data_IF_451364348060
#
_entry.id   IF_451364348060
#
_cell.length_a   1.000
_cell.length_b   1.000
_cell.length_c   1.000
_cell.angle_alpha   90.00
_cell.angle_beta   90.00
_cell.angle_gamma   90.00
#
_symmetry.space_group_name_H-M   'P 1'
#
loop_
_entity.id
_entity.type
_entity.pdbx_description
1 polymer ?
#
# COMPACT_ATOMS: atom_id res chain seq x y z
N UNK A 1 3.57 -12.60 -17.61
CA UNK A 1 2.85 -11.38 -18.07
C UNK A 1 1.63 -11.89 -18.51
N UNK A 2 0.52 -11.42 -18.38
CA UNK A 2 -0.91 -12.22 -18.70
C UNK A 2 -0.77 -12.26 -20.33
N UNK A 3 -0.67 -10.39 -21.11
CA UNK A 3 -0.67 -10.58 -21.66
C UNK A 3 0.27 -11.49 -22.90
N UNK A 4 1.07 -11.76 -22.72
CA UNK A 4 2.65 -12.90 -23.29
C UNK A 4 1.49 -14.10 -23.22
N UNK A 5 1.08 -14.58 -22.47
CA UNK A 5 0.54 -15.93 -21.86
C UNK A 5 -1.21 -16.22 -22.87
N UNK A 6 -1.71 -15.13 -22.64
CA UNK A 6 -3.01 -15.19 -23.03
C UNK A 6 -3.39 -14.53 -24.73
N UNK A 7 -3.59 -14.75 -25.64
CA UNK A 7 -3.25 -14.27 -26.68
C UNK A 7 -4.62 -13.21 -26.91
N UNK A 8 -5.84 -13.65 -25.96
CA UNK A 8 -6.69 -13.47 -25.99
C UNK A 8 -6.88 -11.76 -25.96
N UNK A 9 -6.23 -11.96 -24.44
CA UNK A 9 -6.31 -10.96 -24.09
C UNK A 9 -4.93 -10.04 -23.94
N UNK A 10 -4.02 -10.34 -25.11
CA UNK A 10 -3.51 -9.37 -25.76
C UNK A 10 -4.04 -8.61 -27.17
N UNK A 11 -4.87 -9.27 -27.93
CA UNK A 11 -5.61 -8.74 -28.96
C UNK A 11 -6.42 -8.01 -28.30
N UNK A 12 -7.30 -8.05 -26.98
CA UNK A 12 -8.36 -7.09 -26.33
C UNK A 12 -7.71 -6.01 -26.11
N UNK A 13 -6.15 -5.97 -25.67
CA UNK A 13 -5.63 -4.78 -25.43
C UNK A 13 -5.29 -4.01 -26.29
N UNK A 14 -4.91 -4.37 -27.77
CA UNK A 14 -4.61 -4.09 -29.01
C UNK A 14 -5.93 -3.24 -29.54
N UNK A 15 -7.10 -3.96 -29.15
CA UNK A 15 -8.33 -3.55 -29.99
C UNK A 15 -9.11 -2.09 -29.02
N UNK A 16 -8.84 -2.30 -27.30
CA UNK A 16 -9.02 -0.57 -26.84
C UNK A 16 -8.15 0.10 -26.77
N UNK A 17 -6.83 0.01 -27.30
CA UNK A 17 -5.33 0.76 -27.96
C UNK A 17 -5.79 1.24 -29.43
N UNK A 18 -6.31 0.68 -29.82
CA UNK A 18 -6.68 1.04 -31.61
C UNK A 18 -7.85 2.04 -31.36
N UNK A 19 -8.74 1.97 -30.53
CA UNK A 19 -10.47 2.49 -30.42
C UNK A 19 -11.14 1.51 -31.05
N UNK A 20 -11.05 0.38 -31.28
CA UNK A 20 -11.78 -0.84 -31.72
C UNK A 20 -12.72 -1.29 -31.24
N UNK A 21 -12.51 -1.38 -29.66
CA UNK A 21 -13.16 -2.13 -28.81
C UNK A 21 -14.75 -1.60 -29.02
N UNK A 22 -16.07 -2.52 -28.82
CA UNK A 22 -17.12 -2.04 -28.18
C UNK A 22 -17.42 -1.32 -26.92
N UNK A 23 -18.20 -0.04 -27.33
CA UNK A 23 -17.96 1.15 -25.89
C UNK A 23 -19.57 1.17 -25.95
N UNK A 24 -20.06 1.14 -24.71
CA UNK A 24 -21.36 1.24 -23.95
C UNK A 24 -21.43 2.71 -24.25
N UNK A 25 -22.57 3.21 -24.95
CA UNK A 25 -22.89 5.02 -24.89
C UNK A 25 -21.77 5.39 -25.52
N UNK A 26 -20.75 5.13 -26.07
CA UNK A 26 -19.88 5.96 -26.76
C UNK A 26 -18.49 6.33 -25.92
N UNK A 27 -18.89 5.90 -24.70
CA UNK A 27 -18.08 6.80 -23.55
C UNK A 27 -17.36 5.31 -22.75
N UNK A 28 -17.95 4.42 -22.34
CA UNK A 28 -17.18 2.99 -21.70
C UNK A 28 -17.11 1.88 -22.59
N UNK A 29 -15.94 1.67 -22.15
CA UNK A 29 -15.20 0.53 -22.41
C UNK A 29 -16.10 -0.89 -21.53
N UNK A 30 -16.59 -1.96 -22.33
CA UNK A 30 -17.27 -3.07 -21.16
C UNK A 30 -16.02 -3.77 -20.79
N UNK A 31 -15.80 -4.22 -19.80
CA UNK A 31 -14.51 -5.30 -19.19
C UNK A 31 -15.61 -6.31 -19.00
N UNK A 32 -14.90 -7.78 -19.72
CA UNK A 32 -15.72 -8.45 -19.53
C UNK A 32 -15.72 -9.48 -18.57
N UNK A 33 -16.54 -10.15 -18.02
CA UNK A 33 -16.98 -10.86 -17.07
C UNK A 33 -16.26 -11.60 -16.22
N UNK A 34 -15.26 -12.17 -16.68
CA UNK A 34 -14.15 -12.98 -16.50
C UNK A 34 -12.64 -12.11 -16.28
N UNK A 35 -12.61 -11.06 -16.19
CA UNK A 35 -12.16 -9.87 -15.44
C UNK A 35 -12.71 -8.97 -14.18
N UNK A 36 -13.83 -9.20 -14.37
CA UNK A 36 -14.42 -8.10 -13.43
C UNK A 36 -15.04 -8.81 -12.43
N UNK A 37 -15.78 -8.48 -10.88
CA UNK A 37 -15.68 -9.20 -9.94
C UNK A 37 -16.83 -8.75 -9.96
N UNK A 38 -18.04 -9.32 -10.03
CA UNK A 38 -19.95 -8.82 -9.88
C UNK A 38 -20.09 -8.12 -8.80
N UNK A 39 -20.57 -6.89 -8.44
CA UNK A 39 -20.53 -5.85 -7.70
C UNK A 39 -21.95 -6.09 -7.09
N UNK A 40 -21.47 -6.51 -5.89
CA UNK A 40 -22.85 -6.88 -4.91
C UNK A 40 -23.46 -6.17 -4.13
N UNK A 41 -22.60 -5.69 -3.39
CA UNK A 41 -22.43 -4.54 -2.31
C UNK A 41 -20.86 -3.83 -2.00
N UNK A 42 -20.60 -3.13 -0.84
CA UNK A 42 -19.05 -2.50 -0.99
C UNK A 42 -18.01 -3.62 -0.22
N UNK A 43 -18.90 -4.01 0.76
CA UNK A 43 -18.26 -4.98 1.74
C UNK A 43 -17.92 -6.15 0.92
N UNK A 44 -18.83 -6.83 0.59
CA UNK A 44 -18.79 -8.08 0.02
C UNK A 44 -17.81 -8.39 -1.38
N UNK A 45 -17.93 -7.65 -2.12
CA UNK A 45 -17.29 -7.19 -3.54
C UNK A 45 -15.92 -7.10 -3.26
N UNK A 46 -15.27 -6.15 -1.71
CA UNK A 46 -14.26 -5.67 -1.51
C UNK A 46 -13.90 -6.87 -1.15
N UNK A 47 -14.29 -8.18 -0.41
CA UNK A 47 -13.48 -9.39 0.15
C UNK A 47 -13.77 -10.19 -1.23
N UNK A 48 -14.80 -10.14 -1.68
CA UNK A 48 -13.96 -10.90 -3.03
C UNK A 48 -12.96 -10.55 -3.85
N UNK A 49 -12.65 -9.38 -3.84
CA UNK A 49 -11.44 -9.03 -4.76
C UNK A 49 -10.14 -9.23 -3.60
N UNK A 50 -10.33 -9.13 -3.01
CA UNK A 50 -9.02 -9.79 -1.67
C UNK A 50 -8.88 -11.14 -1.70
N UNK A 51 -9.87 -11.90 -1.64
CA UNK A 51 -10.10 -13.63 -2.09
C UNK A 51 -9.69 -13.77 -3.31
N UNK A 52 -9.97 -13.17 -4.37
CA UNK A 52 -9.07 -13.61 -5.70
C UNK A 52 -7.83 -13.04 -6.29
N UNK A 53 -7.33 -11.73 -5.10
CA UNK A 53 -5.99 -11.67 -5.14
C UNK A 53 -4.77 -12.65 -4.46
N UNK A 54 -5.16 -12.49 -3.28
CA UNK A 54 -4.75 -12.96 -2.28
C UNK A 54 -5.70 -14.37 -1.23
N UNK A 55 -5.24 -15.19 -2.62
CA UNK A 55 -6.13 -16.67 -2.10
C UNK A 55 -5.54 -17.53 -0.78
N UNK A 56 -6.30 -18.03 0.22
CA UNK A 56 -5.85 -18.55 1.39
C UNK A 56 -5.01 -17.52 2.12
N UNK A 57 -4.77 -16.53 2.19
CA UNK A 57 -4.27 -15.78 2.86
C UNK A 57 -3.25 -16.23 4.00
N UNK A 58 -4.03 -16.40 4.96
CA UNK A 58 -3.97 -17.03 6.72
C UNK A 58 -2.64 -18.27 5.88
N UNK A 59 -3.36 -19.25 5.18
CA UNK A 59 -2.42 -20.13 4.92
C UNK A 59 -0.91 -20.14 4.02
N UNK A 60 -1.09 -19.30 3.52
CA UNK A 60 -0.14 -18.60 2.99
C UNK A 60 0.95 -17.20 3.16
N UNK A 61 0.32 -16.79 4.30
CA UNK A 61 1.28 -15.55 4.92
C UNK A 61 2.74 -15.41 4.93
N UNK A 62 2.87 -16.83 5.33
CA UNK A 62 4.55 -17.48 5.51
C UNK A 62 5.39 -17.28 4.66
N UNK A 63 4.66 -17.39 3.58
CA UNK A 63 5.74 -17.13 2.07
C UNK A 63 5.55 -15.68 1.46
N UNK A 64 6.76 -15.10 1.55
CA UNK A 64 7.11 -13.54 1.16
C UNK A 64 7.47 -13.64 -0.11
N UNK A 65 7.15 -14.61 -1.04
CA UNK A 65 7.23 -14.53 -2.54
C UNK A 65 5.96 -14.83 -3.05
N UNK A 66 4.77 -15.56 -2.25
CA UNK A 66 3.01 -15.55 -2.38
C UNK A 66 3.03 -13.63 -2.16
N UNK A 67 3.38 -13.43 -1.28
CA UNK A 67 2.90 -12.19 -0.49
C UNK A 67 3.41 -10.91 -1.74
N UNK A 68 4.84 -10.53 -2.33
CA UNK A 68 5.32 -9.54 -3.12
C UNK A 68 4.71 -9.87 -4.51
N UNK A 69 4.28 -10.87 -5.16
CA UNK A 69 3.94 -11.33 -5.88
C UNK A 69 2.30 -10.70 -6.65
N UNK A 70 2.01 -9.85 -5.21
CA UNK A 70 0.50 -9.76 -5.05
C UNK A 70 0.38 -8.41 -5.23
N UNK A 71 -0.43 -7.41 -5.44
CA UNK A 71 -1.39 -5.92 -4.87
C UNK A 71 -2.50 -6.00 -5.06
N UNK A 72 -3.18 -5.06 -4.48
CA UNK A 72 -4.50 -4.04 -4.95
C UNK A 72 -4.31 -3.21 -5.44
N UNK A 73 -4.48 -2.47 -6.28
CA UNK A 73 -4.04 -0.75 -6.87
C UNK A 73 -5.35 -0.11 -6.33
N UNK A 74 -5.28 1.36 -6.39
CA UNK A 74 -6.48 2.07 -6.83
C UNK A 74 -5.92 3.15 -6.67
N UNK A 75 -6.70 4.24 -7.34
CA UNK A 75 -6.80 5.43 -7.45
C UNK A 75 -6.28 6.57 -6.02
N UNK A 76 -6.76 6.50 -5.08
CA UNK A 76 -6.57 7.18 -4.12
C UNK A 76 -5.89 6.02 -3.10
N UNK A 77 -5.51 6.78 -2.14
CA UNK A 77 -4.43 6.81 -0.96
C UNK A 77 -5.36 6.01 0.53
N UNK A 78 -6.70 6.91 0.40
CA UNK A 78 -7.76 6.56 1.18
C UNK A 78 -8.15 5.20 0.90
N UNK A 79 -8.27 4.72 -0.26
CA UNK A 79 -8.93 3.28 -0.79
C UNK A 79 -7.92 2.62 -0.44
N UNK A 80 -6.38 2.76 -0.57
CA UNK A 80 -5.50 2.13 -0.55
C UNK A 80 -5.67 1.74 1.33
N UNK A 81 -5.51 2.65 2.14
CA UNK A 81 -5.47 2.41 3.58
C UNK A 81 -6.69 1.60 4.07
N UNK A 82 -8.08 1.36 3.13
CA UNK A 82 -9.48 0.87 3.59
C UNK A 82 -8.79 -1.18 3.56
N UNK A 83 -8.03 -0.83 2.23
CA UNK A 83 -7.65 -2.57 1.81
C UNK A 83 -6.63 -3.03 2.26
N UNK A 84 -5.29 -1.99 2.77
CA UNK A 84 -4.73 -2.70 3.76
C UNK A 84 -5.20 -2.61 5.07
N UNK A 85 -6.06 -1.73 5.65
CA UNK A 85 -6.64 -2.33 7.12
C UNK A 85 -7.08 -4.15 6.91
N UNK A 86 -8.20 -4.00 5.99
CA UNK A 86 -8.74 -5.60 5.95
C UNK A 86 -7.79 -6.78 5.84
N UNK A 87 -6.94 -6.14 4.99
CA UNK A 87 -5.96 -7.05 4.55
C UNK A 87 -4.93 -7.94 6.08
N UNK A 88 -4.46 -6.63 6.33
CA UNK A 88 -3.78 -6.90 8.05
C UNK A 88 -4.49 -7.64 9.32
N UNK A 89 -5.49 -7.43 8.84
CA UNK A 89 -7.05 -7.59 9.96
C UNK A 89 -7.13 -9.01 9.73
N UNK A 90 -6.67 -10.08 8.25
CA UNK A 90 -6.88 -11.43 7.81
C UNK A 90 -5.64 -12.55 8.39
N UNK A 91 -4.86 -11.68 8.06
CA UNK A 91 -3.52 -11.99 8.44
C UNK A 91 -2.80 -13.05 9.58
N UNK A 92 -2.28 -13.85 9.41
CA UNK A 92 -2.21 -14.81 10.59
C UNK A 92 -1.10 -13.75 11.49
N UNK A 93 -1.05 -14.27 12.57
CA UNK A 93 -0.09 -13.78 13.89
C UNK A 93 -0.42 -12.85 15.07
N UNK A 94 -0.15 -12.69 15.51
CA UNK A 94 -0.06 -11.61 16.76
C UNK A 94 0.23 -9.69 16.20
N UNK A 95 -0.63 -9.03 16.33
CA UNK A 95 -1.09 -7.98 16.04
C UNK A 95 0.15 -7.38 16.81
N UNK A 96 1.35 -6.68 16.43
CA UNK A 96 1.80 -5.17 16.64
C UNK A 96 1.60 -3.49 16.58
N UNK A 97 1.07 -3.29 17.70
CA UNK A 97 0.79 -1.47 17.03
C UNK A 97 2.17 -0.37 17.98
N UNK A 98 2.08 0.66 17.44
CA UNK A 98 3.25 1.85 17.30
C UNK A 98 2.51 2.83 17.35
N UNK A 99 2.54 3.12 18.24
CA UNK A 99 1.77 5.01 18.38
C UNK A 99 2.69 5.68 18.07
N UNK A 100 2.48 6.86 17.22
CA UNK A 100 3.57 7.96 17.02
C UNK A 100 3.40 8.65 17.85
N UNK A 101 4.89 9.52 17.71
CA UNK A 101 4.86 11.17 18.83
C UNK A 101 4.57 12.34 18.10
N UNK A 102 3.61 12.75 18.20
CA UNK A 102 3.23 14.09 16.95
C UNK A 102 3.74 15.32 17.88
N UNK A 103 4.05 16.45 16.96
CA UNK A 103 4.53 17.61 17.69
C UNK A 103 4.04 18.59 16.69
N UNK A 104 3.50 19.52 17.31
CA UNK A 104 3.27 21.32 16.02
C UNK A 104 4.49 22.08 16.92
N UNK A 105 6.12 22.25 15.85
CA UNK A 105 6.77 22.84 16.37
C UNK A 105 6.85 24.24 16.79
N UNK A 106 5.69 24.82 15.98
CA UNK A 106 5.70 26.25 15.92
C UNK A 106 4.57 27.12 16.73
N UNK A 107 3.83 25.75 17.46
CA UNK A 107 2.89 25.81 18.45
C UNK A 107 3.19 26.30 19.84
N UNK A 108 3.87 27.52 20.00
CA UNK A 108 4.64 28.18 21.39
C UNK A 108 3.06 28.25 22.22
N UNK A 109 1.89 28.13 21.80
CA UNK A 109 0.84 28.54 22.80
C UNK A 109 -0.44 27.20 23.31
N UNK A 110 0.48 26.00 22.66
CA UNK A 110 -0.20 24.73 22.92
C UNK A 110 -1.49 24.76 22.04
N UNK A 111 -2.31 25.53 21.12
CA UNK A 111 -3.52 25.84 20.23
C UNK A 111 -3.67 24.90 19.63
N UNK A 112 -2.92 23.80 19.35
CA UNK A 112 -3.96 22.51 18.51
C UNK A 112 -3.27 21.21 19.42
N UNK A 113 -4.74 20.70 20.13
CA UNK A 113 -4.27 19.01 21.02
C UNK A 113 -4.37 18.00 20.27
N UNK A 114 -3.37 17.43 21.33
CA UNK A 114 -2.72 15.93 20.53
C UNK A 114 -3.53 15.28 19.90
N UNK A 115 -4.86 15.37 20.79
CA UNK A 115 -5.89 14.48 19.81
C UNK A 115 -6.01 14.77 18.39
N UNK A 116 -5.94 16.05 18.31
CA UNK A 116 -6.30 16.95 16.83
C UNK A 116 -5.32 16.50 16.08
N UNK A 117 -3.87 16.17 16.35
CA UNK A 117 -2.54 16.19 15.69
C UNK A 117 -2.55 14.47 15.43
N UNK A 118 -2.90 13.55 16.06
CA UNK A 118 -3.23 11.96 16.27
C UNK A 118 -4.07 11.88 14.78
N UNK A 119 -4.74 12.48 14.69
CA UNK A 119 -5.70 12.46 13.66
C UNK A 119 -5.79 12.61 11.92
N UNK A 120 -4.01 13.84 12.06
CA UNK A 120 -3.95 14.12 10.83
C UNK A 120 -3.64 12.61 10.05
N UNK A 121 -4.14 12.49 8.83
CA UNK A 121 -3.29 11.66 8.17
C UNK A 121 -2.42 12.32 7.38
N UNK A 122 -1.75 12.20 6.71
CA UNK A 122 -0.28 13.17 5.80
C UNK A 122 0.39 12.37 4.38
N UNK A 123 0.24 13.08 3.61
CA UNK A 123 0.76 11.84 2.34
C UNK A 123 2.37 12.19 2.64
N UNK A 124 3.28 10.48 2.27
CA UNK A 124 5.06 10.87 2.81
C UNK A 124 5.00 10.67 4.61
N UNK A 125 3.77 10.73 5.33
CA UNK A 125 4.16 10.33 6.50
C UNK A 125 3.43 8.95 6.96
N UNK A 126 4.24 8.23 7.98
CA UNK A 126 3.37 7.33 8.44
C UNK A 126 2.18 7.63 9.17
N UNK A 127 1.12 6.87 9.80
CA UNK A 127 -0.19 6.88 10.26
C UNK A 127 0.45 6.83 11.72
N UNK A 128 -0.37 7.38 12.96
CA UNK A 128 -0.39 8.07 14.12
C UNK A 128 -0.27 6.18 14.68
N UNK A 129 -1.24 5.69 14.30
CA UNK A 129 -1.51 4.38 14.68
C UNK A 129 -1.33 3.38 13.49
N UNK A 130 0.29 2.68 13.94
CA UNK A 130 0.70 1.55 13.23
C UNK A 130 0.50 0.37 13.60
N UNK A 131 -0.20 -0.51 12.76
CA UNK A 131 -0.62 -1.68 13.18
C UNK A 131 0.22 -2.79 11.92
N UNK A 132 1.08 -3.43 12.49
CA UNK A 132 1.58 -4.21 12.23
C UNK A 132 1.73 -5.85 12.19
N UNK A 133 1.79 -7.50 11.68
CA UNK A 133 1.90 -8.35 12.16
C UNK A 133 3.61 -8.97 11.12
N UNK A 134 3.91 -10.39 12.40
CA UNK A 134 4.87 -10.89 11.23
C UNK A 134 4.51 -11.02 10.16
N UNK A 135 5.68 -11.29 8.91
CA UNK A 135 6.13 -11.52 7.76
C UNK A 135 4.89 -10.42 6.52
N UNK A 136 3.97 -9.58 7.44
CA UNK A 136 3.30 -8.67 6.24
C UNK A 136 4.23 -7.37 5.27
N UNK A 137 3.98 -7.04 4.51
CA UNK A 137 4.81 -6.34 3.58
C UNK A 137 4.43 -5.03 4.13
N UNK A 138 5.69 -4.52 4.11
CA UNK A 138 5.66 -2.77 4.20
C UNK A 138 6.57 -2.51 3.41
N UNK A 139 6.52 -0.49 2.66
CA UNK A 139 7.08 0.05 1.98
C UNK A 139 7.70 1.14 2.45
N UNK A 140 9.10 1.52 2.64
CA UNK A 140 9.64 2.25 3.02
C UNK A 140 9.32 3.56 2.62
N UNK A 141 8.99 5.10 3.46
CA UNK A 141 8.61 6.09 2.90
C UNK A 141 9.65 7.43 2.76
N UNK A 142 10.96 6.70 2.94
CA UNK A 142 12.02 8.02 3.30
C UNK A 142 13.07 6.87 2.35
N UNK A 143 14.28 8.01 1.85
CA UNK A 143 15.43 7.27 1.80
C UNK A 143 16.21 7.31 2.99
N UNK A 144 16.36 6.92 3.46
CA UNK A 144 17.38 6.24 5.14
C UNK A 144 18.73 6.05 4.80
N UNK A 145 19.24 4.74 3.82
CA UNK A 145 20.32 4.73 3.13
C UNK A 145 20.31 3.76 1.89
N UNK A 146 20.27 5.18 0.74
CA UNK A 146 19.95 4.54 -0.97
C UNK A 146 21.67 3.81 -1.16
N UNK A 147 22.64 3.51 -1.07
CA UNK A 147 23.59 3.02 -0.73
C UNK A 147 23.34 1.41 -0.56
N UNK A 148 22.39 1.30 0.32
CA UNK A 148 22.13 -0.11 0.76
C UNK A 148 20.98 -0.99 0.84
N UNK A 149 20.46 -0.15 -0.30
CA UNK A 149 18.62 -0.53 -0.42
C UNK A 149 17.86 0.30 0.23
N UNK A 150 17.98 0.93 1.36
CA UNK A 150 17.15 1.33 1.65
C UNK A 150 16.61 2.67 1.03
N UNK A 151 15.74 2.98 0.21
CA UNK A 151 15.46 3.93 -0.64
C UNK A 151 13.70 4.12 -0.25
N UNK A 152 13.18 4.91 -0.57
CA UNK A 152 11.90 5.03 -0.68
C UNK A 152 11.14 4.62 -1.61
N UNK A 153 10.14 3.89 -1.31
CA UNK A 153 9.23 3.12 -1.83
C UNK A 153 9.91 1.67 -1.91
N UNK A 154 10.69 1.25 -1.12
CA UNK A 154 11.34 -0.35 -1.24
C UNK A 154 10.68 -1.15 -0.73
N UNK A 155 10.09 -2.00 -0.76
CA UNK A 155 9.18 -3.10 -0.33
C UNK A 155 10.46 -3.98 0.63
N UNK A 156 9.68 -4.19 2.02
CA UNK A 156 10.56 -5.03 2.87
C UNK A 156 9.36 -5.80 3.79
N UNK A 157 10.13 -6.36 4.03
CA UNK A 157 8.87 -7.98 4.89
C UNK A 157 9.37 -7.75 6.63
N UNK A 158 8.08 -7.58 7.24
CA UNK A 158 8.31 -7.59 8.77
C UNK A 158 8.92 -8.71 9.40
N UNK A 159 9.96 -9.22 10.17
CA UNK A 159 10.38 -10.45 10.35
C UNK A 159 9.74 -10.10 11.77
N UNK A 160 10.62 -9.53 12.58
CA UNK A 160 10.04 -9.23 13.91
C UNK A 160 10.05 -7.97 14.93
N UNK A 161 9.55 -7.89 15.91
CA UNK A 161 9.08 -6.18 16.44
C UNK A 161 9.94 -6.18 17.85
N UNK A 162 10.24 -5.03 17.81
CA UNK A 162 10.71 -4.49 19.44
C UNK A 162 10.09 -2.93 19.41
N UNK A 163 10.42 -2.56 20.76
CA UNK A 163 10.01 -2.02 21.32
C UNK A 163 10.12 0.00 20.09
N UNK A 164 11.30 -0.18 19.98
CA UNK A 164 11.95 1.11 18.95
C UNK A 164 12.81 0.82 18.19
N UNK A 165 12.47 -0.55 17.55
CA UNK A 165 13.39 -1.11 16.30
C UNK A 165 12.39 -2.03 15.47
N UNK A 166 12.25 -2.07 13.82
CA UNK A 166 11.95 -3.22 13.56
C UNK A 166 12.59 -3.76 12.68
N UNK A 167 12.56 -5.25 12.70
CA UNK A 167 13.58 -6.43 11.92
C UNK A 167 12.86 -6.44 10.95
N UNK A 168 13.45 -6.08 9.96
CA UNK A 168 12.55 -6.33 8.56
C UNK A 168 13.92 -7.08 7.14
N UNK A 169 13.29 -7.28 6.18
CA UNK A 169 13.94 -7.83 5.27
C UNK A 169 13.84 -7.00 3.82
N UNK A 170 14.67 -6.93 3.09
CA UNK A 170 14.50 -6.05 1.56
C UNK A 170 14.31 -7.55 0.88
N UNK A 171 13.14 -7.09 0.25
CA UNK A 171 12.47 -8.38 -0.78
C UNK A 171 12.67 -7.97 -2.10
N UNK A 172 12.93 -7.23 -2.48
CA UNK A 172 13.45 -6.31 -4.29
C UNK A 172 14.42 -6.16 -4.54
N UNK A 173 15.26 -6.18 -5.87
CA UNK A 173 16.56 -5.78 -6.50
C UNK A 173 17.56 -6.00 -5.50
N UNK A 174 19.05 -5.46 -5.85
CA UNK A 174 20.13 -5.94 -5.91
C UNK A 174 20.34 -6.25 -3.94
N UNK A 175 19.38 -5.84 -3.46
CA UNK A 175 19.87 -5.92 -2.10
C UNK A 175 18.81 -7.23 -1.38
N UNK A 176 17.89 -7.79 -2.31
CA UNK A 176 16.73 -8.79 -1.81
C UNK A 176 17.68 -9.69 -0.56
N UNK A 177 17.17 -10.17 0.25
CA UNK A 177 17.19 -11.46 1.48
C UNK A 177 18.10 -10.71 2.29
N UNK A 178 18.61 -9.18 2.31
CA UNK A 178 19.65 -8.21 3.33
C UNK A 178 18.23 -8.53 5.02
N UNK A 179 18.77 -8.26 5.72
CA UNK A 179 18.24 -8.01 6.93
C UNK A 179 18.70 -6.91 7.43
N UNK A 180 17.72 -6.30 7.76
CA UNK A 180 17.57 -4.62 8.40
C UNK A 180 17.01 -3.50 9.70
N UNK A 181 17.82 -3.30 10.68
CA UNK A 181 16.74 -2.66 11.36
C UNK A 181 16.52 -1.63 11.32
N UNK A 182 15.20 -1.08 11.43
CA UNK A 182 14.11 0.00 10.98
C UNK A 182 14.44 0.54 12.61
N UNK A 183 15.02 2.17 12.80
CA UNK A 183 14.67 2.79 14.29
C UNK A 183 13.12 3.82 13.77
N UNK A 184 12.79 4.37 15.09
CA UNK A 184 11.61 5.69 14.42
C UNK A 184 12.44 6.56 14.20
N UNK A 185 12.00 7.67 13.01
CA UNK A 185 12.63 8.46 12.83
C UNK A 185 11.37 9.82 12.74
N UNK A 186 11.67 11.21 12.56
CA UNK A 186 11.27 12.35 12.42
C UNK A 186 11.09 12.53 11.52
N UNK A 187 9.84 12.86 10.92
CA UNK A 187 9.05 12.84 9.82
C UNK A 187 8.10 14.02 9.66
N UNK A 188 8.53 14.70 8.79
CA UNK A 188 7.66 16.02 7.65
C UNK A 188 6.55 15.96 7.48
N UNK A 189 5.42 16.21 7.30
CA UNK A 189 4.74 16.38 6.18
C UNK A 189 5.81 16.73 4.95
N UNK A 190 5.21 17.05 3.49
CA UNK A 190 5.71 17.92 2.65
C UNK A 190 4.57 19.47 2.26
N UNK A 191 5.83 20.38 1.94
CA UNK A 191 5.17 22.04 2.11
C UNK A 191 4.34 22.24 1.38
N UNK A 192 3.72 21.45 1.12
CA UNK A 192 2.60 21.37 -0.13
C UNK A 192 1.54 21.24 0.57
N UNK A 193 1.64 20.71 1.84
CA UNK A 193 0.12 20.27 2.88
C UNK A 193 0.52 21.79 4.04
N UNK A 194 -0.77 22.60 3.58
CA UNK A 194 -0.81 24.00 4.64
C UNK A 194 -1.62 23.73 5.61
N UNK A 195 -0.83 23.27 6.39
CA UNK A 195 -1.30 23.64 8.12
C UNK A 195 -0.45 24.63 8.50
N UNK A 196 -1.61 25.29 9.66
CA UNK A 196 -1.03 26.42 10.31
C UNK A 196 0.09 26.28 11.11
N UNK A 197 0.43 25.45 11.21
CA UNK A 197 1.71 24.66 11.96
C UNK A 197 2.49 23.86 11.47
N UNK A 198 3.82 23.81 12.18
CA UNK A 198 4.87 22.62 11.35
C UNK A 198 4.35 21.22 12.15
N UNK A 199 3.94 20.32 11.82
CA UNK A 199 3.71 18.72 12.16
C UNK A 199 4.91 18.34 11.99
N UNK A 200 5.35 17.54 12.95
CA UNK A 200 6.70 16.98 13.66
C UNK A 200 5.87 15.02 13.67
N UNK A 201 6.33 14.36 13.18
CA UNK A 201 6.13 13.05 13.77
C UNK A 201 7.14 12.06 13.48
N UNK A 202 7.29 11.22 14.98
CA UNK A 202 8.31 10.59 15.34
C UNK A 202 7.51 9.03 14.69
N UNK A 203 7.95 8.60 13.81
CA UNK A 203 7.30 7.10 14.03
C UNK A 203 8.57 5.94 12.66
N UNK A 204 8.53 4.76 12.96
CA UNK A 204 8.50 4.02 11.65
C UNK A 204 8.63 4.82 10.55
N UNK A 205 9.39 4.82 9.47
CA UNK A 205 9.37 5.25 8.13
C UNK A 205 8.47 4.06 7.11
N UNK A 206 7.94 3.74 7.57
CA UNK A 206 7.14 2.51 6.45
C UNK A 206 5.66 2.66 6.67
N UNK A 207 4.94 2.01 5.98
CA UNK A 207 3.67 1.73 5.72
C UNK A 207 3.13 0.21 4.96
N UNK A 208 2.01 0.08 5.52
CA UNK A 208 1.16 -1.92 4.53
C UNK A 208 1.48 -1.26 3.65
N UNK A 209 1.67 -2.60 2.57
CA UNK A 209 2.06 -2.63 1.25
C UNK A 209 1.51 -3.54 0.13
N UNK A 210 0.24 -4.09 0.71
CA UNK A 210 -0.56 -5.13 0.05
C UNK A 210 -1.35 -4.42 -0.94
N UNK A 211 -1.59 -3.51 -0.58
CA UNK A 211 -2.57 -2.26 -1.90
C UNK A 211 -1.65 -0.96 -1.75
N UNK A 212 -1.71 -0.44 -3.15
CA UNK A 212 -0.75 0.56 -3.33
C UNK A 212 -1.67 1.69 -4.35
N UNK A 213 -1.07 2.84 -4.47
CA UNK A 213 -1.57 3.68 -5.88
C UNK A 213 -1.55 3.22 -6.86
N UNK A 214 -2.03 3.67 -7.67
CA UNK A 214 -1.57 3.04 -9.54
C UNK A 214 -0.30 3.85 -9.99
N UNK A 215 -0.40 4.81 -9.42
CA UNK A 215 0.53 5.94 -9.52
C UNK A 215 1.88 5.28 -9.13
N UNK A 216 1.74 4.59 -7.61
CA UNK A 216 3.16 4.38 -7.38
C UNK A 216 3.40 2.71 -7.74
N UNK A 217 2.48 2.29 -8.20
CA UNK A 217 2.62 0.51 -9.01
C UNK A 217 3.61 1.46 -10.71
N UNK A 218 3.65 2.61 -11.18
CA UNK A 218 4.09 2.49 -12.25
C UNK A 218 5.32 2.26 -12.41
N UNK A 219 5.95 1.40 -13.63
CA UNK A 219 7.42 0.86 -13.46
C UNK A 219 7.97 -0.62 -12.75
N UNK A 220 6.71 -0.84 -11.93
CA UNK A 220 6.60 -2.36 -11.08
C UNK A 220 5.82 -3.77 -11.98
N UNK A 221 6.58 -4.72 -11.89
CA UNK A 221 6.57 -5.85 -12.18
C UNK A 221 5.95 -6.41 -10.87
N UNK A 222 4.38 -7.02 -11.19
CA UNK A 222 3.47 -7.35 -10.23
C UNK A 222 2.72 -8.24 -11.40
N UNK A 223 3.13 -9.71 -10.53
CA UNK A 223 2.74 -10.52 -11.47
C UNK A 223 1.21 -11.41 -11.41
N UNK A 224 0.18 -10.88 -9.74
CA UNK A 224 -0.85 -10.58 -9.81
C UNK A 224 -1.69 -9.32 -9.66
N UNK A 225 -2.29 -8.65 -9.91
CA UNK A 225 -2.70 -7.47 -9.47
C UNK A 225 -4.27 -7.70 -9.73
N UNK A 226 -5.15 -7.10 -8.50
CA UNK A 226 -6.42 -6.23 -8.32
C UNK A 226 -6.03 -5.13 -8.49
N UNK A 227 -7.65 -4.73 -9.18
CA UNK A 227 -8.03 -3.28 -9.53
C UNK A 227 -8.93 -2.82 -8.83
N UNK A 228 -9.00 -2.07 -8.00
CA UNK A 228 -10.16 -2.05 -6.99
C UNK A 228 -10.20 0.17 -7.48
N UNK A 229 -11.58 0.29 -8.01
CA UNK A 229 -12.17 1.72 -8.48
C UNK A 229 -13.23 2.13 -7.98
N UNK A 230 -13.01 2.77 -6.47
CA UNK A 230 -15.18 2.60 -6.16
C UNK A 230 -15.91 3.96 -6.24
N UNK A 231 -15.07 4.87 -7.39
CA UNK A 231 -15.21 5.77 -8.29
C UNK A 231 -15.03 5.78 -9.27
N UNK A 232 -15.53 6.59 -10.44
CA UNK A 232 -15.52 6.96 -11.91
C UNK A 232 -13.93 7.19 -11.95
N UNK A 233 -13.45 6.83 -12.56
CA UNK A 233 -11.76 7.38 -12.76
C UNK A 233 -12.04 6.97 -14.91
N UNK A 234 -11.62 8.47 -14.90
CA UNK A 234 -11.47 9.05 -16.29
C UNK A 234 -13.16 9.77 -16.96
#
# INVERSE_FOLDING_TARGET
>A
MRAVNDPWFSDFLLRVGDEKEETLDESFTHIRDNMSIPYTDKTNSVDALIDAIFPSLQSNDADSKFIISRAILSTKNESVDEINNKLIERFSGEQKVYYSFDEAEDDKNNLYPMEYLNLLNVSGVPPHYLRLKTMCPVILLRNIDPSNGLCNDTILICRAFQQNVIDVEIVVGQHAGKRVFLPRIPLCPSDDEMFPFKLKRKQFPIQLSFSMTINKAQGRIIPNVGVYLPESVF
#
